data_IF_288620159043
#
_entry.id   IF_288620159043
#
_cell.length_a   1.000
_cell.length_b   1.000
_cell.length_c   1.000
_cell.angle_alpha   90.00
_cell.angle_beta   90.00
_cell.angle_gamma   90.00
#
_symmetry.space_group_name_H-M   'P 1'
#
loop_
_entity.id
_entity.type
_entity.pdbx_description
1 polymer ?
#
# COMPACT_ATOMS: atom_id res chain seq x y z
N UNK A 1 18.88 -2.44 20.29
CA UNK A 1 18.04 -2.74 19.83
C UNK A 1 17.28 -2.22 18.86
N UNK A 2 17.14 -2.31 17.65
CA UNK A 2 16.28 -1.69 16.61
C UNK A 2 14.93 -1.69 17.60
N UNK A 3 14.27 -0.88 17.22
CA UNK A 3 12.80 -0.30 17.79
C UNK A 3 11.99 -1.63 16.17
N UNK A 4 11.23 -2.02 16.38
CA UNK A 4 10.52 -3.08 16.02
C UNK A 4 9.58 -2.03 14.92
N UNK A 5 9.24 -1.86 13.73
CA UNK A 5 8.57 -1.05 12.73
C UNK A 5 7.27 -1.15 13.56
N UNK A 6 6.43 0.11 13.87
CA UNK A 6 4.95 0.35 14.30
C UNK A 6 4.38 0.91 12.95
N UNK A 7 3.77 -0.37 12.33
CA UNK A 7 3.20 0.25 10.76
C UNK A 7 1.51 -0.27 10.97
N UNK A 8 0.80 0.99 10.47
CA UNK A 8 -0.53 0.53 9.90
C UNK A 8 -0.14 0.69 8.72
N UNK A 9 -1.46 -0.07 7.88
CA UNK A 9 -0.90 0.07 6.05
C UNK A 9 -2.77 0.61 5.72
N UNK A 10 -2.28 1.22 5.07
CA UNK A 10 -3.46 2.21 4.20
C UNK A 10 -3.74 1.54 2.80
N UNK A 11 -4.60 0.92 2.21
CA UNK A 11 -4.98 0.28 1.29
C UNK A 11 -6.23 0.01 0.30
N UNK A 12 -5.96 -0.21 -0.89
CA UNK A 12 -7.20 -0.16 -1.84
C UNK A 12 -6.99 -1.56 -2.55
N UNK A 13 -7.21 -2.88 -1.49
CA UNK A 13 -6.44 -3.90 -2.16
C UNK A 13 -6.75 -4.48 -3.39
N UNK A 14 -5.99 -4.26 -3.86
CA UNK A 14 -5.96 -4.89 -5.68
C UNK A 14 -4.90 -6.21 -5.61
N UNK A 15 -4.48 -6.48 -6.65
CA UNK A 15 -3.46 -7.68 -6.35
C UNK A 15 -2.23 -7.26 -6.56
N UNK A 16 -1.62 -6.22 -6.74
CA UNK A 16 -0.30 -5.71 -5.80
C UNK A 16 -0.31 -5.37 -4.70
N UNK A 17 -1.51 -4.86 -4.06
CA UNK A 17 -1.64 -5.00 -2.47
C UNK A 17 -1.69 -6.14 -1.80
N UNK A 18 -2.24 -6.69 -2.06
CA UNK A 18 -2.20 -8.18 -1.82
C UNK A 18 -0.67 -9.19 -1.35
N UNK A 19 0.12 -8.46 -2.53
CA UNK A 19 1.45 -9.14 -2.29
C UNK A 19 2.36 -8.21 -1.25
N UNK A 20 1.60 -6.38 -1.10
CA UNK A 20 2.66 -5.66 -0.19
C UNK A 20 1.62 -6.38 1.55
N UNK A 21 1.05 -6.41 1.71
CA UNK A 21 0.37 -6.88 2.58
C UNK A 21 1.27 -8.16 3.01
N UNK A 22 1.19 -9.37 2.27
CA UNK A 22 2.04 -10.28 2.80
C UNK A 22 3.82 -10.22 3.24
N UNK A 23 4.48 -9.15 1.97
CA UNK A 23 5.50 -8.63 2.91
C UNK A 23 5.42 -8.22 3.87
N UNK A 24 4.69 -7.51 4.90
CA UNK A 24 4.30 -6.58 5.62
C UNK A 24 4.47 -7.67 6.88
N UNK A 25 3.40 -8.79 6.27
CA UNK A 25 3.05 -9.75 7.29
C UNK A 25 4.56 -10.99 7.74
N UNK A 26 5.08 -11.10 6.46
CA UNK A 26 6.63 -11.61 6.93
C UNK A 26 7.61 -10.84 7.35
N UNK A 27 7.48 -9.82 7.73
CA UNK A 27 8.49 -8.35 8.60
C UNK A 27 7.71 -8.78 9.83
N UNK A 28 6.95 -8.88 9.93
CA UNK A 28 6.27 -9.27 11.53
C UNK A 28 6.43 -10.54 11.97
N UNK A 29 6.63 -11.54 11.24
CA UNK A 29 7.20 -12.91 11.47
C UNK A 29 8.36 -12.69 11.72
N UNK A 30 9.51 -12.51 11.23
CA UNK A 30 10.38 -12.14 11.36
C UNK A 30 11.12 -11.16 12.88
N UNK A 31 9.62 -10.32 13.49
CA UNK A 31 9.96 -9.94 14.51
C UNK A 31 10.89 -8.58 14.24
N UNK A 32 10.42 -7.80 13.01
CA UNK A 32 11.26 -6.43 12.60
C UNK A 32 10.32 -5.83 12.26
N UNK A 33 8.70 -5.86 12.52
CA UNK A 33 7.41 -4.62 12.44
C UNK A 33 6.93 -5.65 13.28
N UNK A 34 5.70 -4.47 13.74
CA UNK A 34 4.42 -4.79 14.49
C UNK A 34 3.21 -4.14 13.69
N UNK A 35 2.06 -4.71 13.19
CA UNK A 35 0.81 -4.38 12.29
C UNK A 35 -0.25 -4.08 13.23
N UNK A 36 -0.69 -2.90 13.72
CA UNK A 36 -1.58 -2.01 14.09
C UNK A 36 -3.10 -2.49 13.53
N UNK A 37 -2.95 -2.58 12.58
CA UNK A 37 -4.06 -2.45 11.73
C UNK A 37 -4.16 -2.18 10.08
N UNK A 38 -4.99 -2.71 9.37
CA UNK A 38 -5.03 -2.35 8.16
C UNK A 38 -6.50 -1.16 7.72
N UNK A 39 -5.90 -0.23 7.05
CA UNK A 39 -7.02 0.77 6.72
C UNK A 39 -7.39 0.36 5.35
N UNK A 40 -8.78 0.12 5.12
CA UNK A 40 -9.11 0.35 3.56
C UNK A 40 -9.97 1.68 3.16
N UNK A 41 -9.46 1.91 1.99
CA UNK A 41 -9.90 3.04 1.09
C UNK A 41 -10.63 2.66 -0.15
N UNK A 42 -11.32 3.45 -0.63
CA UNK A 42 -11.88 3.05 -2.59
C UNK A 42 -10.68 3.36 -3.04
N UNK A 43 -10.64 2.56 -4.19
CA UNK A 43 -9.30 2.87 -5.19
C UNK A 43 -9.72 1.97 -6.56
N UNK A 44 -8.86 0.81 -6.40
CA UNK A 44 -8.74 -0.51 -7.25
C UNK A 44 -10.26 -1.01 -7.89
N UNK A 45 -11.26 -0.73 -6.47
CA UNK A 45 -12.80 -1.52 -6.40
C UNK A 45 -13.30 -0.82 -5.66
N UNK A 46 -14.81 -0.75 -5.28
CA UNK A 46 -15.75 -0.29 -4.32
C UNK A 46 -14.59 -0.68 -3.02
N UNK A 47 -15.12 -0.55 -1.94
CA UNK A 47 -14.74 -0.24 -0.56
C UNK A 47 -14.74 -1.40 0.01
N UNK A 48 -15.98 -2.19 -0.30
CA UNK A 48 -16.61 -3.19 0.20
C UNK A 48 -16.06 -4.25 -0.37
N UNK A 49 -15.68 -4.14 -1.87
CA UNK A 49 -14.62 -5.20 -2.57
C UNK A 49 -13.52 -5.46 -1.84
N UNK A 50 -12.74 -4.50 -1.64
CA UNK A 50 -11.40 -3.75 -0.98
C UNK A 50 -11.67 -4.23 0.41
N UNK A 51 -12.19 -4.47 1.31
CA UNK A 51 -12.40 -4.90 2.81
C UNK A 51 -12.29 -6.45 2.77
N UNK A 52 -13.69 -7.13 1.63
CA UNK A 52 -13.38 -8.40 1.86
C UNK A 52 -12.23 -8.95 0.69
N UNK A 53 -11.37 -8.30 0.11
CA UNK A 53 -10.21 -8.97 -0.31
C UNK A 53 -9.34 -8.63 0.26
N UNK A 54 -8.79 -7.65 1.48
CA UNK A 54 -8.63 -7.59 2.49
C UNK A 54 -8.26 -8.47 3.54
N UNK A 55 -9.35 -9.00 4.02
CA UNK A 55 -10.05 -10.60 4.62
C UNK A 55 -9.28 -11.56 3.94
N UNK A 56 -9.39 -11.58 2.44
CA UNK A 56 -9.14 -12.73 1.92
C UNK A 56 -7.28 -12.89 2.07
N UNK A 57 -7.10 -12.07 2.22
CA UNK A 57 -5.64 -11.83 2.24
C UNK A 57 -4.71 -12.94 3.71
N UNK A 58 -5.83 -11.89 4.93
CA UNK A 58 -5.27 -11.95 6.12
C UNK A 58 -5.79 -13.40 6.28
N UNK A 59 -6.97 -14.44 5.83
CA UNK A 59 -7.40 -15.36 6.06
C UNK A 59 -6.48 -16.27 5.52
N UNK A 60 -5.92 -15.99 4.10
CA UNK A 60 -5.26 -16.94 3.65
C UNK A 60 -3.70 -16.77 4.52
N UNK A 61 -2.77 -16.35 4.65
CA UNK A 61 -2.10 -15.90 6.01
C UNK A 61 -2.63 -16.65 7.05
N UNK A 62 -3.42 -16.53 8.07
CA UNK A 62 -3.76 -17.44 9.37
C UNK A 62 -3.72 -15.95 9.90
N UNK A 63 -4.47 -14.69 9.87
CA UNK A 63 -3.70 -13.43 10.31
C UNK A 63 -4.96 -12.56 10.75
N UNK A 64 -6.09 -13.20 10.68
CA UNK A 64 -7.75 -12.32 11.01
C UNK A 64 -7.37 -11.82 12.07
N UNK A 65 -6.26 -12.30 12.85
CA UNK A 65 -6.58 -11.23 14.60
C UNK A 65 -5.82 -9.73 13.56
N UNK A 66 -5.33 -9.57 12.85
CA UNK A 66 -5.13 -8.54 12.60
C UNK A 66 -6.17 -7.39 12.35
N UNK A 67 -6.27 -6.41 13.34
CA UNK A 67 -8.03 -5.45 13.09
C UNK A 67 -7.78 -4.62 11.60
N UNK A 68 -9.17 -5.07 10.96
CA UNK A 68 -9.55 -4.38 9.74
C UNK A 68 -10.42 -3.18 9.91
N UNK A 69 -10.29 -2.04 9.10
CA UNK A 69 -10.95 -1.02 9.47
C UNK A 69 -11.53 -0.66 8.02
N UNK A 70 -13.01 0.26 8.21
CA UNK A 70 -14.02 0.52 7.06
C UNK A 70 -13.46 2.65 6.85
N UNK A 71 -12.81 2.42 5.27
CA UNK A 71 -12.52 4.03 5.49
C UNK A 71 -13.30 4.59 4.64
N UNK A 72 -12.81 6.05 4.04
CA UNK A 72 -13.89 6.11 2.97
C UNK A 72 -14.12 5.78 1.47
N UNK A 73 -15.09 6.02 1.29
CA UNK A 73 -15.83 5.15 0.33
C UNK A 73 -15.68 5.55 -1.29
N UNK A 74 -16.06 7.47 -1.49
CA UNK A 74 -15.30 7.92 -2.13
C UNK A 74 -14.28 9.21 -1.85
N UNK A 75 -14.21 9.81 -3.07
CA UNK A 75 -13.08 10.82 -3.02
C UNK A 75 -13.47 11.97 -2.20
N UNK A 76 -12.75 13.08 -1.94
CA UNK A 76 -13.29 14.80 -1.20
C UNK A 76 -14.07 15.30 -1.55
N UNK A 77 -13.89 15.11 -3.60
CA UNK A 77 -14.63 16.25 -3.87
C UNK A 77 -15.03 15.57 -5.68
N UNK A 78 -14.20 14.66 -6.12
CA UNK A 78 -14.79 13.94 -7.34
C UNK A 78 -14.15 12.58 -7.19
N UNK A 79 -15.00 11.63 -7.57
CA UNK A 79 -14.49 10.32 -7.55
C UNK A 79 -14.08 10.28 -9.38
N UNK A 80 -13.50 9.30 -9.06
CA UNK A 80 -13.64 9.32 -11.20
C UNK A 80 -14.33 8.01 -11.36
N UNK A 81 -14.39 8.55 -12.49
CA UNK A 81 -15.66 8.00 -13.65
C UNK A 81 -14.96 6.21 -13.86
N UNK A 82 -13.83 5.56 -13.57
CA UNK A 82 -13.68 4.46 -13.87
C UNK A 82 -12.09 4.03 -12.69
N UNK A 83 -12.65 2.67 -12.28
CA UNK A 83 -11.97 2.16 -11.53
C UNK A 83 -10.71 1.32 -11.99
N UNK A 84 -10.26 0.67 -11.51
CA UNK A 84 -8.84 -0.16 -12.38
C UNK A 84 -8.86 -1.78 -12.80
N UNK A 85 -10.38 -1.89 -13.18
CA UNK A 85 -11.73 -2.98 -13.33
C UNK A 85 -10.44 -3.49 -14.73
N UNK A 86 -10.07 -2.58 -15.41
CA UNK A 86 -9.31 -3.38 -16.51
C UNK A 86 -7.80 -4.15 -16.38
N UNK A 87 -7.43 -3.84 -14.82
CA UNK A 87 -5.78 -4.73 -14.77
C UNK A 87 -6.53 -5.27 -13.31
N UNK A 88 -7.19 -5.01 -12.67
CA UNK A 88 -7.65 -6.14 -11.09
C UNK A 88 -9.18 -6.54 -11.19
N UNK A 89 -9.58 -6.37 -12.24
CA UNK A 89 -10.95 -7.41 -12.26
C UNK A 89 -12.33 -6.59 -11.53
N UNK A 90 -13.13 -7.14 -12.09
CA UNK A 90 -14.55 -6.00 -11.15
C UNK A 90 -14.34 -6.16 -9.91
N UNK A 91 -14.14 -6.96 -9.16
CA UNK A 91 -14.15 -7.43 -7.60
C UNK A 91 -12.59 -6.96 -7.14
N UNK A 92 -12.02 -6.29 -8.39
CA UNK A 92 -10.27 -5.95 -7.53
C UNK A 92 -9.45 -6.81 -7.21
N UNK A 93 -9.91 -8.36 -7.69
CA UNK A 93 -9.10 -9.41 -7.10
C UNK A 93 -8.90 -10.71 -8.11
N UNK A 94 -9.00 -10.15 -9.45
CA UNK A 94 -9.11 -11.64 -10.61
C UNK A 94 -10.17 -11.82 -10.81
N UNK A 95 -11.46 -11.39 -9.98
CA UNK A 95 -12.70 -12.25 -10.18
C UNK A 95 -12.58 -13.78 -10.08
N UNK A 96 -11.51 -14.06 -9.58
CA UNK A 96 -11.97 -15.60 -8.74
C UNK A 96 -12.67 -15.62 -7.46
N UNK A 97 -13.07 -16.58 -7.52
CA UNK A 97 -14.14 -17.33 -6.16
C UNK A 97 -13.06 -18.08 -5.19
N UNK A 98 -13.20 -17.52 -3.90
CA UNK A 98 -12.30 -17.20 -2.63
C UNK A 98 -13.45 -18.72 -2.42
N UNK A 99 -13.75 -19.77 -2.00
CA UNK A 99 -14.75 -20.45 -1.51
C UNK A 99 -14.45 -20.09 0.50
N UNK A 100 -13.75 -20.09 0.90
CA UNK A 100 -13.59 -19.60 2.59
C UNK A 100 -13.37 -18.00 2.95
N UNK A 101 -14.48 -17.14 2.07
CA UNK A 101 -14.25 -15.85 2.29
C UNK A 101 -14.60 -15.58 3.62
N UNK A 102 -13.89 -15.18 4.47
CA UNK A 102 -14.20 -14.43 5.96
C UNK A 102 -15.17 -13.62 5.53
N UNK A 103 -16.63 -13.29 6.41
CA UNK A 103 -17.51 -12.21 6.28
C UNK A 103 -17.05 -10.99 6.69
N UNK A 104 -17.56 -10.17 5.94
CA UNK A 104 -16.49 -8.73 6.43
C UNK A 104 -17.73 -8.22 7.92
N UNK A 105 -18.68 -8.42 7.81
CA UNK A 105 -19.61 -8.01 9.00
C UNK A 105 -18.94 -8.84 10.75
N UNK A 106 -18.46 -9.81 10.60
CA UNK A 106 -17.49 -10.41 11.56
C UNK A 106 -16.18 -10.00 12.18
N UNK A 107 -15.70 -9.64 11.22
CA UNK A 107 -14.04 -9.13 11.14
C UNK A 107 -13.55 -8.06 10.68
N UNK A 108 -14.37 -6.93 10.26
CA UNK A 108 -14.35 -5.63 10.26
C UNK A 108 -14.56 -4.88 11.42
N UNK A 109 -13.41 -4.26 11.83
CA UNK A 109 -13.79 -3.14 13.21
C UNK A 109 -15.40 -1.96 12.71
N UNK A 110 -15.70 -1.69 14.32
CA UNK A 110 -16.59 -0.77 13.91
C UNK A 110 -16.67 0.32 13.70
N UNK A 111 -15.00 0.74 14.53
CA UNK A 111 -14.91 2.09 14.48
C UNK A 111 -14.39 2.34 13.05
N UNK A 112 -14.72 3.73 12.75
CA UNK A 112 -13.86 4.47 10.87
C UNK A 112 -12.59 4.23 10.93
N UNK A 113 -11.98 3.90 9.87
CA UNK A 113 -10.14 3.90 9.69
C UNK A 113 -9.65 5.60 10.04
N UNK A 114 -10.67 6.51 9.91
CA UNK A 114 -9.61 7.94 10.24
C UNK A 114 -9.83 7.79 11.82
N UNK A 115 -10.65 7.56 12.32
CA UNK A 115 -10.88 7.26 14.25
C UNK A 115 -9.89 6.69 14.25
N UNK A 116 -9.46 5.40 13.95
CA UNK A 116 -8.59 4.46 14.01
C UNK A 116 -6.96 5.21 13.63
N UNK A 117 -6.56 5.55 12.65
CA UNK A 117 -5.70 6.47 12.42
C UNK A 117 -5.16 7.62 13.66
N UNK A 118 -6.45 8.46 13.48
CA UNK A 118 -6.50 9.67 14.68
C UNK A 118 -5.79 9.12 15.79
N UNK A 119 -6.56 8.14 16.74
CA UNK A 119 -6.06 7.28 17.74
C UNK A 119 -5.20 6.86 18.21
N UNK A 120 -4.51 6.04 17.28
CA UNK A 120 -3.14 5.05 17.36
C UNK A 120 -2.08 5.91 17.11
N UNK A 121 -2.35 7.50 16.37
CA UNK A 121 -0.88 8.30 16.05
C UNK A 121 -0.82 9.37 17.39
N UNK A 122 -2.02 9.46 17.94
CA UNK A 122 -2.38 10.06 19.36
C UNK A 122 -1.80 9.18 20.55
N UNK A 123 -2.11 7.94 20.95
CA UNK A 123 -1.79 6.90 21.56
C UNK A 123 0.09 6.66 21.93
N UNK A 124 0.70 6.76 20.18
CA UNK A 124 1.71 6.37 20.15
C UNK A 124 2.86 7.89 19.23
N UNK A 125 2.82 8.66 19.48
CA UNK A 125 3.34 9.87 19.00
C UNK A 125 4.59 9.80 18.34
N UNK A 126 4.85 9.86 17.33
CA UNK A 126 6.14 9.51 16.70
C UNK A 126 6.65 8.31 16.54
N UNK A 127 5.86 7.29 16.69
CA UNK A 127 5.94 5.42 16.88
C UNK A 127 5.59 5.32 16.03
N UNK A 128 4.50 5.67 15.12
CA UNK A 128 3.70 4.38 13.89
C UNK A 128 4.08 5.47 12.61
N UNK A 129 4.58 4.08 11.81
CA UNK A 129 5.07 4.42 10.39
C UNK A 129 3.96 4.48 9.59
N UNK A 130 3.84 4.38 8.53
CA UNK A 130 2.31 4.65 7.77
C UNK A 130 2.92 4.05 6.26
N UNK A 131 2.65 3.26 5.73
CA UNK A 131 2.84 2.67 4.44
C UNK A 131 0.83 2.58 3.39
N UNK A 132 1.03 3.61 2.88
CA UNK A 132 -0.18 4.37 1.98
C UNK A 132 0.19 3.29 0.69
N UNK A 133 -0.98 2.99 0.25
CA UNK A 133 -0.80 1.96 -1.35
C UNK A 133 -1.51 2.00 -2.05
N UNK A 134 -2.76 3.16 -1.26
CA UNK A 134 -4.35 3.84 -2.34
C UNK A 134 -4.45 4.86 -1.77
N UNK A 135 -5.78 5.88 -2.25
CA UNK A 135 -6.11 7.18 -2.36
C UNK A 135 -5.81 7.57 -1.09
N UNK A 136 -5.23 8.80 -1.40
CA UNK A 136 -4.66 9.14 -0.07
C UNK A 136 -5.47 10.03 0.90
N UNK A 137 -7.15 9.38 0.71
CA UNK A 137 -8.72 10.19 1.01
C UNK A 137 -8.34 10.00 2.89
N UNK A 138 -8.50 8.45 3.12
CA UNK A 138 -8.26 8.81 4.63
C UNK A 138 -7.13 9.38 5.47
N UNK A 139 -6.14 9.97 4.87
CA UNK A 139 -5.04 10.04 5.73
C UNK A 139 -5.12 11.70 5.45
N UNK A 140 -5.53 12.13 4.50
CA UNK A 140 -6.54 13.65 4.19
C UNK A 140 -7.39 14.00 5.48
N UNK A 141 -8.44 13.15 5.55
CA UNK A 141 -9.45 12.92 6.52
C UNK A 141 -9.22 13.28 8.16
N UNK A 142 -7.99 12.11 8.32
CA UNK A 142 -7.05 12.41 10.07
C UNK A 142 -6.55 13.64 9.86
N UNK A 143 -6.16 13.59 9.03
CA UNK A 143 -5.37 15.46 8.97
C UNK A 143 -6.43 16.30 9.10
N UNK A 144 -7.67 16.55 8.94
CA UNK A 144 -8.64 17.33 8.78
C UNK A 144 -9.56 16.80 10.09
N UNK A 145 -9.66 15.63 10.74
CA UNK A 145 -10.08 15.31 11.98
C UNK A 145 -9.40 16.13 12.93
N UNK A 146 -7.62 15.51 13.21
CA UNK A 146 -7.30 15.85 14.42
C UNK A 146 -5.31 16.79 13.83
N UNK A 147 -5.86 17.98 13.45
CA UNK A 147 -4.37 18.53 13.13
C UNK A 147 -2.96 17.95 14.02
N UNK A 148 -3.15 17.77 14.72
CA UNK A 148 -2.20 16.85 15.42
C UNK A 148 -1.86 15.46 14.90
N UNK A 149 -2.32 15.26 14.28
CA UNK A 149 -1.96 14.02 12.74
C UNK A 149 -0.80 14.11 12.50
N UNK A 150 -0.93 15.34 11.57
CA UNK A 150 0.38 16.14 10.89
C UNK A 150 2.14 15.94 11.94
N UNK A 151 1.95 15.87 12.91
CA UNK A 151 3.44 15.41 13.87
C UNK A 151 3.51 14.13 14.43
N UNK A 152 2.05 13.97 14.44
CA UNK A 152 2.26 12.24 15.44
C UNK A 152 2.78 11.45 14.68
N UNK A 153 2.42 11.08 13.50
CA UNK A 153 3.08 10.28 12.81
C UNK A 153 4.78 10.23 12.69
N UNK A 154 5.10 9.18 12.47
CA UNK A 154 6.55 9.11 12.67
C UNK A 154 6.93 9.20 11.42
N UNK A 155 6.74 8.39 10.42
CA UNK A 155 6.93 8.70 8.82
C UNK A 155 5.50 7.93 7.94
N UNK A 156 5.84 8.10 6.63
CA UNK A 156 5.09 7.75 5.51
C UNK A 156 5.67 7.25 4.63
N UNK A 157 5.40 6.03 3.50
CA UNK A 157 5.78 5.86 2.76
C UNK A 157 4.30 5.41 1.96
N UNK A 158 4.37 6.30 0.54
CA UNK A 158 3.47 6.61 -0.77
C UNK A 158 3.48 5.99 -1.31
N UNK A 159 2.78 4.76 -1.82
CA UNK A 159 2.72 4.38 -3.54
C UNK A 159 1.92 5.51 -4.24
N UNK A 160 2.06 6.22 -5.27
CA UNK A 160 1.76 7.08 -6.02
C UNK A 160 2.57 8.02 -6.36
N UNK A 161 1.65 8.78 -7.05
CA UNK A 161 2.33 10.39 -8.10
C UNK A 161 3.27 9.41 -9.03
N UNK A 162 3.59 10.79 -10.17
CA UNK A 162 4.16 10.49 -10.67
C UNK A 162 5.76 11.83 -11.19
N UNK A 163 7.20 11.42 -11.40
CA UNK A 163 8.31 11.80 -11.65
C UNK A 163 8.25 12.75 -13.31
N UNK A 164 7.90 12.43 -14.18
CA UNK A 164 8.22 12.75 -15.47
C UNK A 164 6.73 12.79 -16.32
N UNK A 165 5.69 13.33 -15.49
CA UNK A 165 4.14 13.39 -16.16
C UNK A 165 3.85 12.25 -17.02
N UNK A 166 4.60 10.92 -16.83
CA UNK A 166 3.72 9.68 -17.45
C UNK A 166 2.71 9.14 -16.52
N UNK A 167 1.69 9.54 -17.27
CA UNK A 167 0.30 8.75 -16.46
C UNK A 167 0.42 6.93 -16.46
N UNK A 168 -0.88 6.85 -16.09
CA UNK A 168 -1.06 5.15 -16.08
C UNK A 168 -2.79 4.85 -15.93
N UNK A 169 -3.36 6.08 -15.52
CA UNK A 169 -4.66 6.26 -15.72
C UNK A 169 -5.51 7.53 -16.82
N UNK A 170 -4.69 8.54 -16.78
CA UNK A 170 -4.32 9.23 -17.27
C UNK A 170 -3.16 9.60 -18.16
N UNK A 171 -3.18 10.48 -19.41
CA UNK A 171 -1.58 11.12 -19.88
C UNK A 171 -1.08 11.30 -18.94
N UNK A 172 -0.99 12.08 -18.16
CA UNK A 172 -0.44 12.97 -16.88
C UNK A 172 -0.48 12.48 -15.45
N UNK A 173 -1.23 11.45 -15.62
CA UNK A 173 -1.42 11.49 -14.17
C UNK A 173 -1.37 9.81 -13.11
N UNK A 174 -0.85 9.37 -12.27
CA UNK A 174 -0.83 8.33 -11.75
C UNK A 174 -2.22 8.25 -10.84
N UNK A 175 -2.56 6.62 -10.89
CA UNK A 175 -3.87 6.34 -10.15
C UNK A 175 -4.58 6.55 -8.99
N UNK A 176 -3.89 6.94 -7.70
CA UNK A 176 -3.80 6.73 -6.92
C UNK A 176 -3.82 8.50 -6.48
N UNK A 177 -3.05 8.82 -7.07
CA UNK A 177 -3.54 10.68 -7.15
C UNK A 177 -4.13 11.36 -7.80
N UNK A 178 -4.82 10.39 -9.18
CA UNK A 178 -5.86 10.84 -9.60
C UNK A 178 -6.93 10.63 -9.13
N UNK A 179 -7.26 9.65 -7.85
CA UNK A 179 -8.43 8.69 -7.59
C UNK A 179 -8.82 10.17 -6.45
N UNK A 180 -7.96 10.78 -5.86
CA UNK A 180 -8.36 11.74 -5.07
C UNK A 180 -6.93 12.68 -4.99
N UNK A 181 -6.96 13.63 -5.91
CA UNK A 181 -6.07 15.01 -6.30
C UNK A 181 -5.72 15.46 -5.15
N UNK A 182 -7.31 16.09 -4.47
CA UNK A 182 -7.37 16.61 -3.17
C UNK A 182 -6.62 16.39 -1.69
N UNK A 183 -7.04 15.34 -1.79
CA UNK A 183 -6.07 14.55 -1.10
C UNK A 183 -4.79 14.04 -1.01
N UNK A 184 -4.21 13.58 -1.76
CA UNK A 184 -2.98 14.25 -2.00
C UNK A 184 -2.41 15.16 -1.76
N UNK A 185 -2.87 16.18 -2.45
CA UNK A 185 -2.70 17.42 -2.06
C UNK A 185 -2.62 17.83 -0.74
N UNK A 186 -3.42 17.53 0.21
CA UNK A 186 -3.89 17.97 1.78
C UNK A 186 -2.37 17.28 2.22
N UNK A 187 -2.19 15.81 1.85
CA UNK A 187 -1.55 15.11 2.70
C UNK A 187 0.21 16.03 2.59
N UNK A 188 0.51 15.83 1.09
CA UNK A 188 1.72 16.69 0.51
C UNK A 188 1.95 18.04 1.45
N UNK A 189 1.18 18.67 1.09
CA UNK A 189 1.05 19.95 2.22
C UNK A 189 0.90 20.12 3.57
N UNK A 190 0.53 19.10 4.16
CA UNK A 190 0.41 19.57 6.03
C UNK A 190 1.00 18.53 6.70
N UNK A 191 1.49 17.43 6.07
CA UNK A 191 2.40 16.39 7.16
C UNK A 191 3.81 16.90 7.29
N UNK A 192 3.96 16.84 8.73
CA UNK A 192 5.31 17.20 9.07
C UNK A 192 6.15 16.18 8.83
N UNK A 193 6.42 14.71 9.15
CA UNK A 193 6.87 13.33 9.01
C UNK A 193 7.45 13.78 7.87
N UNK A 194 8.80 13.20 7.74
CA UNK A 194 9.45 12.33 6.42
C UNK A 194 8.51 11.55 5.72
N UNK A 195 8.31 11.78 3.89
CA UNK A 195 7.69 11.03 3.60
C UNK A 195 8.35 10.81 2.40
N UNK A 196 8.45 9.34 1.86
CA UNK A 196 9.14 8.95 0.77
C UNK A 196 7.69 8.38 0.30
N UNK A 197 7.70 8.64 -1.43
CA UNK A 197 7.10 8.52 -2.88
C UNK A 197 7.64 7.08 -3.86
N UNK A 198 6.86 6.60 -3.80
CA UNK A 198 7.59 4.98 -4.95
C UNK A 198 6.31 5.69 -5.89
N UNK A 199 7.18 6.35 -7.21
CA UNK A 199 6.04 6.67 -8.28
C UNK A 199 6.24 5.58 -9.15
N UNK A 200 5.27 5.95 -9.92
CA UNK A 200 4.65 4.85 -11.25
C UNK A 200 5.66 4.76 -12.28
N UNK A 201 7.05 5.67 -12.53
CA UNK A 201 7.38 6.04 -13.69
C UNK A 201 9.04 4.45 -13.02
N UNK A 202 9.12 5.05 -11.72
CA UNK A 202 9.67 3.71 -10.80
C UNK A 202 9.49 2.45 -10.95
N UNK A 203 8.04 2.26 -10.86
CA UNK A 203 7.80 0.85 -10.67
C UNK A 203 7.73 0.65 -12.26
N UNK A 204 7.17 1.29 -12.90
CA UNK A 204 7.22 0.85 -14.62
C UNK A 204 8.32 0.92 -15.30
N UNK A 205 9.51 1.41 -14.67
CA UNK A 205 10.88 1.15 -15.75
C UNK A 205 11.76 0.31 -14.50
N UNK A 206 11.74 -0.07 -13.27
CA UNK A 206 12.87 -0.20 -12.04
C UNK A 206 12.49 -1.76 -11.32
N UNK A 207 10.77 -2.04 -11.60
CA UNK A 207 10.60 -3.44 -11.01
C UNK A 207 9.69 -4.13 -11.92
N UNK A 208 10.03 -3.94 -13.28
CA UNK A 208 9.09 -4.70 -14.25
C UNK A 208 10.23 -6.17 -14.43
N UNK A 209 9.75 -7.07 -13.69
CA UNK A 209 9.82 -8.46 -13.39
C UNK A 209 9.36 -9.43 -14.25
N UNK A 210 9.99 -10.07 -14.96
CA UNK A 210 9.96 -11.53 -15.99
C UNK A 210 8.76 -12.63 -15.65
N UNK A 211 7.15 -12.15 -15.95
CA UNK A 211 6.54 -13.61 -15.99
C UNK A 211 6.85 -14.30 -15.41
N UNK A 212 8.07 -14.87 -16.37
CA UNK A 212 8.77 -16.16 -16.56
C UNK A 212 9.25 -16.37 -15.25
N UNK A 213 10.34 -15.52 -14.51
CA UNK A 213 10.50 -15.45 -13.02
C UNK A 213 9.36 -15.53 -12.38
N UNK A 214 8.18 -15.11 -12.11
CA UNK A 214 6.90 -14.79 -11.55
C UNK A 214 6.49 -15.92 -11.52
N UNK A 215 6.36 -16.55 -12.86
CA UNK A 215 6.15 -18.16 -12.48
C UNK A 215 6.58 -18.95 -12.30
N UNK A 216 7.63 -19.10 -13.10
CA UNK A 216 8.58 -20.58 -12.91
C UNK A 216 9.62 -20.45 -11.15
N UNK A 217 9.54 -19.37 -10.42
CA UNK A 217 9.96 -18.93 -9.42
C UNK A 217 9.35 -19.16 -8.58
N UNK A 218 8.45 -17.57 -8.48
CA UNK A 218 8.24 -17.29 -7.12
C UNK A 218 6.86 -18.07 -7.11
N UNK A 219 6.18 -17.72 -8.17
CA UNK A 219 4.65 -18.91 -7.98
C UNK A 219 4.61 -20.21 -7.97
N UNK A 220 6.10 -20.85 -8.12
CA UNK A 220 6.34 -21.71 -7.75
C UNK A 220 6.34 -22.29 -6.50
N UNK A 221 6.33 -21.28 -5.37
CA UNK A 221 6.78 -21.80 -3.95
C UNK A 221 4.96 -22.28 -3.28
N UNK A 222 5.33 -22.99 -2.59
CA UNK A 222 4.22 -23.79 -1.93
C UNK A 222 3.72 -23.22 -0.52
N UNK A 223 3.27 -22.44 -0.70
CA UNK A 223 2.39 -21.40 0.35
C UNK A 223 1.08 -21.02 -0.12
N UNK A 224 0.28 -20.91 1.60
CA UNK A 224 -1.38 -20.32 1.32
C UNK A 224 -1.44 -19.00 0.57
N UNK A 225 -0.40 -18.42 0.85
CA UNK A 225 -0.35 -16.90 0.19
C UNK A 225 0.11 -17.02 -1.11
N UNK A 226 1.13 -17.90 -1.60
CA UNK A 226 1.13 -17.85 -2.93
C UNK A 226 0.48 -18.55 -3.87
N UNK A 227 -0.02 -19.42 -2.86
CA UNK A 227 -1.52 -20.39 -3.63
C UNK A 227 -2.95 -19.08 -3.77
N UNK A 228 -3.39 -18.25 -2.86
CA UNK A 228 -4.10 -16.76 -3.41
C UNK A 228 -3.85 -16.12 -4.05
N UNK A 229 -2.76 -15.61 -4.48
CA UNK A 229 -1.64 -14.67 -5.53
C UNK A 229 -1.96 -15.50 -7.03
N UNK A 230 -1.87 -16.52 -7.04
CA UNK A 230 -1.25 -17.47 -7.89
C UNK A 230 -3.30 -17.67 -9.17
N UNK A 231 -3.86 -17.99 -7.72
CA UNK A 231 -5.13 -17.75 -8.16
C UNK A 231 -6.07 -16.45 -8.94
N UNK A 232 -5.60 -15.06 -8.34
CA UNK A 232 -6.14 -13.54 -7.84
C UNK A 232 -5.55 -13.33 -9.27
N UNK A 233 -4.21 -13.66 -9.84
CA UNK A 233 -3.33 -12.75 -10.86
C UNK A 233 -3.30 -13.69 -12.15
N UNK A 234 -4.19 -15.09 -11.70
CA UNK A 234 -3.94 -15.93 -13.46
C UNK A 234 -4.68 -15.50 -14.20
N UNK A 235 -5.42 -14.50 -14.11
CA UNK A 235 -6.38 -14.00 -15.75
C UNK A 235 -5.17 -12.65 -16.10
N UNK A 236 -4.89 -11.73 -14.95
CA UNK A 236 -3.52 -11.04 -15.23
C UNK A 236 -2.85 -10.99 -16.18
N UNK A 237 -1.98 -12.08 -15.86
CA UNK A 237 -0.67 -12.85 -16.49
C UNK A 237 -1.03 -13.14 -17.72
N UNK A 238 -2.44 -13.90 -17.93
CA UNK A 238 -2.80 -14.51 -19.20
C UNK A 238 -2.95 -13.42 -20.65
N UNK A 239 -2.80 -11.97 -19.81
CA UNK A 239 -3.40 -11.12 -20.77
C UNK A 239 -2.01 -10.31 -20.93
N UNK A 240 -1.64 -10.26 -20.13
CA UNK A 240 -0.40 -9.26 -20.10
C UNK A 240 1.54 -9.99 -20.00
N UNK A 241 0.81 -11.68 -20.53
CA UNK A 241 2.38 -12.11 -20.24
C UNK A 241 3.41 -11.35 -20.87
N UNK A 242 3.49 -10.12 -22.03
CA UNK A 242 4.66 -9.82 -22.85
C UNK A 242 5.14 -8.54 -22.48
N UNK A 243 4.28 -7.90 -21.44
CA UNK A 243 4.31 -6.82 -20.85
C UNK A 243 5.28 -6.58 -19.76
N UNK A 244 5.27 -7.68 -18.83
CA UNK A 244 6.41 -7.88 -17.51
C UNK A 244 5.40 -7.83 -17.01
N UNK A 245 5.90 -8.14 -15.66
CA UNK A 245 5.24 -8.44 -13.85
C UNK A 245 5.57 -6.73 -13.69
N UNK A 246 4.95 -6.02 -13.27
CA UNK A 246 5.48 -4.80 -12.75
C UNK A 246 4.73 -4.02 -11.16
N UNK A 247 5.09 -4.10 -10.21
CA UNK A 247 4.65 -4.24 -8.82
C UNK A 247 4.80 -2.64 -7.99
N UNK A 248 3.84 -1.65 -7.58
CA UNK A 248 3.94 -0.87 -7.16
C UNK A 248 4.25 -0.86 -6.01
N UNK A 249 2.88 -1.46 -5.13
CA UNK A 249 2.44 -1.83 -3.83
C UNK A 249 4.06 -2.17 -3.25
N UNK A 250 4.30 -3.90 -3.66
CA UNK A 250 5.02 -4.04 -3.11
C UNK A 250 6.92 -3.81 -3.26
N UNK A 251 7.14 -2.94 -3.73
CA UNK A 251 8.01 -2.67 -3.93
C UNK A 251 7.95 -1.32 -2.88
N UNK A 252 6.61 -0.51 -2.61
CA UNK A 252 7.07 0.51 -1.71
C UNK A 252 6.87 0.20 -0.13
N UNK A 253 6.16 -0.97 -0.12
CA UNK A 253 6.32 -2.22 1.17
C UNK A 253 7.70 -2.53 1.33
N UNK A 254 8.65 -3.17 0.40
CA UNK A 254 9.49 -3.46 0.69
C UNK A 254 10.81 -2.36 1.47
N UNK A 255 10.87 -1.15 0.79
CA UNK A 255 11.40 0.05 1.04
C UNK A 255 11.03 0.18 1.99
N UNK A 256 10.18 1.09 2.23
CA UNK A 256 10.08 0.58 4.32
C UNK A 256 10.44 -0.15 5.13
N UNK A 257 10.77 -1.52 4.43
CA UNK A 257 10.70 -2.60 5.56
C UNK A 257 12.63 -2.67 5.10
N UNK A 258 12.96 -2.43 4.08
CA UNK A 258 14.72 -2.26 3.91
C UNK A 258 14.62 -1.27 3.04
N UNK A 259 14.83 -0.48 3.77
CA UNK A 259 15.42 1.41 3.05
C UNK A 259 16.67 1.23 2.16
N UNK A 260 17.73 0.21 2.53
CA UNK A 260 18.54 -0.25 1.27
C UNK A 260 18.07 -1.10 -0.19
N UNK A 261 16.76 -0.82 -0.28
CA UNK A 261 16.42 -1.97 -1.75
C UNK A 261 16.62 -0.14 -2.87
N UNK A 262 16.27 1.03 -2.21
CA UNK A 262 16.42 2.31 -2.66
C UNK A 262 17.85 2.66 -3.51
N UNK A 263 17.85 2.18 -4.36
CA UNK A 263 19.20 2.50 -4.59
C UNK A 263 19.64 3.67 -5.04
N UNK A 264 18.58 4.55 -5.50
CA UNK A 264 18.66 5.99 -6.04
C UNK A 264 17.61 7.04 -5.25
N UNK A 265 17.65 7.86 -4.95
CA UNK A 265 16.66 8.87 -4.03
C UNK A 265 17.09 10.34 -4.41
N UNK A 266 16.18 11.09 -4.51
CA UNK A 266 15.94 12.78 -5.05
C UNK A 266 15.20 12.85 -3.88
N UNK A 267 15.74 14.55 -3.57
CA UNK A 267 14.41 15.28 -2.39
C UNK A 267 14.02 16.62 -3.56
N UNK A 268 12.55 16.54 -3.33
CA UNK A 268 11.91 17.99 -4.47
C UNK A 268 10.75 18.32 -3.25
N UNK A 269 10.21 19.90 -3.58
CA UNK A 269 9.07 20.63 -3.40
C UNK A 269 8.15 20.12 -4.17
N UNK A 270 7.05 19.12 -3.94
CA UNK A 270 6.19 18.56 -4.58
C UNK A 270 4.80 18.95 -4.82
N UNK A 271 4.38 19.42 -5.32
CA UNK A 271 2.67 19.61 -5.13
C UNK A 271 2.08 18.61 -6.14
N UNK A 272 0.58 18.86 -6.23
CA UNK A 272 -0.72 17.99 -7.30
C UNK A 272 -1.68 19.08 -8.03
N UNK A 273 -1.38 18.97 -9.06
CA UNK A 273 -2.34 19.81 -10.35
C UNK A 273 -3.12 19.25 -9.73
N UNK A 274 -4.57 20.19 -9.42
CA UNK A 274 -5.78 20.10 -8.84
C UNK A 274 -6.63 20.63 -10.51
N UNK A 275 -6.34 21.86 -10.92
CA UNK A 275 -7.32 22.29 -12.07
C UNK A 275 -7.12 22.17 -13.52
N UNK A 276 -5.97 21.67 -13.23
CA UNK A 276 -5.22 21.09 -15.18
C UNK A 276 -6.53 19.97 -16.20
N UNK A 277 -7.05 20.50 -17.23
CA UNK A 277 -7.95 19.90 -17.62
C UNK A 277 -7.58 18.45 -18.03
N UNK A 278 -6.19 18.32 -18.82
CA UNK A 278 -5.63 16.74 -18.74
C UNK A 278 -4.16 16.53 -17.91
N UNK A 279 -4.00 17.53 -16.72
CA UNK A 279 -3.01 17.21 -16.06
C UNK A 279 -3.90 16.80 -14.56
N UNK A 280 -4.86 17.06 -14.21
CA UNK A 280 -5.41 17.06 -12.96
C UNK A 280 -4.81 15.55 -12.07
N UNK A 281 -4.49 15.60 -11.02
CA UNK A 281 -3.72 14.54 -10.51
C UNK A 281 -2.28 14.57 -10.41
N UNK A 282 -1.38 15.17 -11.76
CA UNK A 282 -0.42 14.74 -11.50
C UNK A 282 0.44 15.70 -10.88
N UNK A 283 1.49 14.92 -10.09
CA UNK A 283 2.84 15.30 -9.02
C UNK A 283 3.87 16.22 -10.11
N UNK A 284 3.49 17.32 -9.28
CA UNK A 284 5.07 18.59 -10.17
C UNK A 284 5.66 18.57 -9.11
N UNK A 285 7.16 18.63 -9.86
CA UNK A 285 7.76 18.64 -9.20
C UNK A 285 8.95 20.23 -9.33
N UNK A 286 9.59 20.95 -8.26
CA UNK A 286 9.58 22.80 -8.39
C UNK A 286 10.80 21.97 -8.23
N UNK A 287 11.71 21.69 -10.02
CA UNK A 287 13.30 21.93 -9.83
C UNK A 287 13.92 22.72 -10.17
N UNK A 288 13.08 23.95 -9.73
CA UNK A 288 13.91 25.62 -9.85
C UNK A 288 13.74 26.25 -8.77
N UNK A 289 13.20 25.82 -8.15
CA UNK A 289 12.78 26.24 -6.68
C UNK A 289 12.24 27.54 -6.99
N UNK A 290 11.10 27.75 -7.77
CA UNK A 290 10.13 28.57 -7.90
C UNK A 290 9.62 29.09 -6.87
N UNK A 291 9.07 28.08 -6.17
CA UNK A 291 8.23 28.20 -4.81
C UNK A 291 8.81 28.75 -3.56
N UNK A 292 10.21 29.04 -3.69
CA UNK A 292 11.15 29.09 -2.22
C UNK A 292 10.89 28.28 -1.31
N UNK A 293 10.30 27.34 -1.70
CA UNK A 293 9.39 26.22 -0.29
C UNK A 293 10.92 24.97 -0.10
N UNK A 294 10.75 24.27 1.19
CA UNK A 294 11.99 23.51 1.74
C UNK A 294 11.24 22.38 0.85
N UNK A 295 12.17 21.53 0.69
CA UNK A 295 11.61 19.89 0.24
C UNK A 295 10.51 19.14 1.02
N UNK A 296 9.68 18.75 0.68
CA UNK A 296 8.50 18.05 1.05
C UNK A 296 8.61 16.28 1.46
N UNK A 297 9.14 15.97 0.18
CA UNK A 297 8.90 14.35 -0.16
C UNK A 297 10.54 14.34 0.08
N UNK A 298 11.16 13.18 -0.20
CA UNK A 298 11.74 12.46 -0.93
C UNK A 298 11.43 11.16 -2.13
N UNK A 299 11.71 11.06 -2.68
CA UNK A 299 11.32 10.44 -4.38
C UNK A 299 12.16 9.20 -4.49
N UNK A 300 11.54 7.62 -5.00
CA UNK A 300 12.40 6.85 -5.71
C UNK A 300 12.81 7.05 -6.71
N UNK A 301 14.04 6.78 -6.99
CA UNK A 301 14.19 6.63 -8.61
C UNK A 301 14.31 4.94 -9.53
N UNK A 302 15.11 4.85 -8.48
CA UNK A 302 15.79 3.41 -8.81
C UNK A 302 16.01 2.05 -7.12
N UNK A 303 15.53 1.40 -7.92
CA UNK A 303 16.04 0.15 -6.59
C UNK A 303 16.44 -1.43 -6.91
N UNK A 304 17.16 -1.56 -6.18
CA UNK A 304 17.98 -3.12 -6.19
C UNK A 304 17.32 -4.22 -6.89
N UNK A 305 17.05 -4.79 -7.39
CA UNK A 305 16.38 -5.45 -8.15
C UNK A 305 16.65 -6.51 -7.53
N UNK A 306 17.34 -7.09 -7.52
CA UNK A 306 17.78 -8.32 -6.81
C UNK A 306 17.60 -8.80 -5.21
N UNK A 307 18.38 -7.74 -4.25
CA UNK A 307 17.46 -7.39 -3.29
C UNK A 307 15.88 -7.64 -3.07
N UNK A 308 15.32 -6.97 -4.04
CA UNK A 308 14.17 -6.74 -4.26
C UNK A 308 13.41 -8.29 -4.45
N UNK A 309 13.61 -8.98 -5.24
CA UNK A 309 13.79 -10.29 -5.79
C UNK A 309 13.62 -11.37 -4.31
N UNK A 310 15.01 -11.11 -3.70
CA UNK A 310 15.57 -12.16 -2.87
C UNK A 310 14.16 -11.80 -1.74
N UNK A 311 13.88 -10.46 -1.41
CA UNK A 311 12.86 -10.21 0.03
C UNK A 311 11.79 -11.05 -0.42
N UNK A 312 11.31 -10.50 -1.90
CA UNK A 312 10.02 -11.39 -2.36
C UNK A 312 10.03 -13.26 -2.10
N UNK A 313 10.95 -13.57 -2.87
CA UNK A 313 11.25 -14.76 -2.28
C UNK A 313 11.17 -15.40 -0.61
N UNK A 314 11.84 -14.70 0.24
CA UNK A 314 11.99 -15.19 1.37
C UNK A 314 10.77 -14.53 2.10
N UNK A 315 9.91 -13.79 1.58
CA UNK A 315 8.44 -13.52 2.48
C UNK A 315 7.46 -14.68 1.39
N UNK A 316 7.67 -14.90 0.71
CA UNK A 316 6.82 -16.31 0.01
C UNK A 316 6.93 -17.26 0.90
N UNK A 317 8.10 -18.05 1.41
CA UNK A 317 8.62 -19.28 2.07
C UNK A 317 8.12 -18.93 3.45
N UNK A 318 8.21 -17.15 3.58
CA UNK A 318 7.63 -17.44 5.11
C UNK A 318 6.39 -18.26 5.34
N UNK A 319 6.14 -18.70 6.93
CA UNK A 319 4.94 -19.20 7.49
C UNK A 319 4.78 -17.71 8.09
N UNK A 320 3.29 -17.57 7.90
CA UNK A 320 2.77 -15.84 8.30
C UNK A 320 2.30 -16.22 9.33
N UNK A 321 1.21 -17.36 9.47
CA UNK A 321 0.48 -17.76 10.46
C UNK A 321 0.87 -17.73 12.16
N UNK A 322 0.17 -17.09 12.61
CA UNK A 322 0.94 -17.01 14.11
C UNK A 322 0.63 -18.41 14.73
N UNK A 323 1.36 -19.14 15.23
CA UNK A 323 1.50 -20.33 16.10
C UNK A 323 0.43 -20.04 17.21
N UNK A 324 -0.14 -20.80 17.67
CA UNK A 324 -0.74 -20.95 18.50
C UNK A 324 0.14 -21.02 20.30
N UNK A 325 0.94 -19.67 20.75
CA UNK A 325 1.77 -20.16 21.82
C UNK A 325 0.84 -20.43 22.67
N UNK A 326 1.11 -21.80 23.15
CA UNK A 326 0.40 -22.31 24.24
C UNK A 326 -0.39 -21.65 25.32
N UNK A 327 -1.77 -21.45 25.48
CA UNK A 327 -2.37 -21.53 26.37
C UNK A 327 -2.16 -22.20 26.90
N UNK A 328 -0.93 -22.90 28.30
CA UNK A 328 -1.17 -24.04 28.71
C UNK A 328 0.44 -24.05 29.31
N UNK A 329 0.27 -23.43 30.62
CA UNK A 329 0.50 -23.86 32.14
C UNK A 329 0.09 -22.48 33.33
N UNK A 330 -0.85 -22.69 33.88
CA UNK A 330 -1.03 -21.45 34.81
C UNK A 330 -2.24 -22.28 35.70
N UNK A 331 -2.81 -22.98 36.05
CA UNK A 331 -3.85 -23.39 37.12
C UNK A 331 -3.56 -24.60 37.28
N UNK A 332 -2.63 -24.99 38.26
CA UNK A 332 -2.99 -25.98 39.18
C UNK A 332 -1.39 -26.11 40.21
N UNK A 333 -2.33 -25.10 41.55
CA UNK A 333 -2.23 -25.60 42.78
C UNK A 333 -2.34 -24.36 43.79
#
# INVERSE_FOLDING_TARGET
>A
MSQNLQLVIDTDVGLDDALALMLCLASEAWNEAKIHGVTCVHGNTCLENVCSNTLKVLHAAGRLDIPVFRGASESLVESPESRAEFYHGCDGFGDFQYPDAPDPDHHIQKDHAVSFLTKITSERPNEISLLCLGPLTNIALAIHMDPRFCTNVKEMVIMGGNIAGVGNITAAAEFNFHCDPEAAHVVLKSMKCPITIFPWETALTRTNISYRWRNDVLGKIQSPQMQLLNQAEAKVIARHYKDGWVQCDPAAAAILMRPSIASSKVTHYVMVELHGRHTRGAMVLDHINSQGKKHNVTIIESIDLNLYKELLLTAAKTNLSRSKIQKGQGEET
#
